data_IF_573170943918
#
_entry.id   IF_573170943918
#
_cell.length_a   1.000
_cell.length_b   1.000
_cell.length_c   1.000
_cell.angle_alpha   90.00
_cell.angle_beta   90.00
_cell.angle_gamma   90.00
#
_symmetry.space_group_name_H-M   'P 1'
#
loop_
_entity.id
_entity.type
_entity.pdbx_description
1 polymer ?
#
# COMPACT_ATOMS: atom_id res chain seq x y z
N UNK A 1 17.85 -15.26 11.21
CA UNK A 1 18.75 -15.27 9.90
C UNK A 1 18.93 -16.88 9.45
N UNK A 2 18.67 -17.13 8.23
CA UNK A 2 18.53 -18.07 7.61
C UNK A 2 20.02 -18.20 6.47
N UNK A 3 21.15 -18.66 7.22
CA UNK A 3 22.37 -18.64 6.35
C UNK A 3 22.28 -20.36 6.13
N UNK A 4 23.15 -20.40 4.76
CA UNK A 4 23.32 -21.76 3.90
C UNK A 4 25.07 -21.86 3.35
N UNK A 5 25.40 -22.53 3.14
CA UNK A 5 26.85 -22.44 2.58
C UNK A 5 26.10 -22.67 1.26
N UNK A 6 26.77 -21.67 0.09
CA UNK A 6 26.67 -21.15 -1.57
C UNK A 6 27.51 -22.12 -1.89
N UNK A 7 28.46 -21.52 -3.14
CA UNK A 7 28.97 -22.44 -4.26
C UNK A 7 30.62 -23.44 -3.29
N UNK A 8 30.98 -22.44 -2.25
CA UNK A 8 31.92 -23.48 -1.56
C UNK A 8 31.55 -23.15 -0.12
N UNK A 9 32.25 -23.72 0.59
CA UNK A 9 32.34 -23.21 2.01
C UNK A 9 32.72 -22.18 2.71
N UNK A 10 33.78 -21.28 1.86
CA UNK A 10 34.13 -19.90 2.26
C UNK A 10 32.64 -19.11 1.80
N UNK A 11 31.83 -19.31 1.10
CA UNK A 11 30.73 -18.74 0.44
C UNK A 11 29.39 -18.78 1.12
N UNK A 12 29.01 -17.99 1.98
CA UNK A 12 27.54 -18.26 2.56
C UNK A 12 26.21 -17.39 1.84
N UNK A 13 24.95 -18.08 1.91
CA UNK A 13 24.18 -17.38 1.32
C UNK A 13 23.51 -17.35 2.69
N UNK A 14 23.00 -15.94 2.95
CA UNK A 14 22.04 -15.65 3.79
C UNK A 14 20.53 -14.80 3.20
N UNK A 15 19.72 -15.08 3.88
CA UNK A 15 18.16 -14.96 3.11
C UNK A 15 17.59 -14.25 4.35
N UNK A 16 17.00 -13.36 4.15
CA UNK A 16 16.03 -12.25 4.77
C UNK A 16 14.81 -13.33 5.55
N UNK A 17 14.19 -13.03 6.82
CA UNK A 17 13.31 -13.79 7.46
C UNK A 17 11.64 -13.03 6.94
N UNK A 18 12.26 -11.68 6.83
CA UNK A 18 11.21 -10.46 6.51
C UNK A 18 10.81 -11.25 5.10
N UNK A 19 9.61 -11.39 4.63
CA UNK A 19 9.01 -12.03 3.42
C UNK A 19 8.46 -10.73 2.73
N UNK A 20 8.29 -10.68 1.19
CA UNK A 20 7.73 -9.50 0.21
C UNK A 20 6.45 -9.05 0.97
N UNK A 21 5.22 -10.07 1.50
CA UNK A 21 4.64 -9.89 1.84
C UNK A 21 4.15 -8.69 3.10
N UNK A 22 5.39 -8.74 3.83
CA UNK A 22 5.84 -8.21 5.33
C UNK A 22 6.30 -6.96 4.97
N UNK A 23 6.94 -6.16 3.90
CA UNK A 23 7.03 -4.85 3.19
C UNK A 23 6.04 -4.66 2.78
N UNK A 24 5.13 -5.29 2.09
CA UNK A 24 3.64 -4.58 1.89
C UNK A 24 3.14 -4.21 2.95
N UNK A 25 2.80 -5.26 4.15
CA UNK A 25 1.82 -5.06 5.04
C UNK A 25 2.62 -4.21 5.72
N UNK A 26 3.67 -3.41 6.21
CA UNK A 26 4.07 -2.63 7.20
C UNK A 26 3.89 -1.19 5.99
N UNK A 27 4.32 -0.90 4.34
CA UNK A 27 4.07 0.46 3.99
C UNK A 27 1.65 0.37 4.20
N UNK A 28 1.10 -0.75 3.99
CA UNK A 28 -0.12 -0.29 4.15
C UNK A 28 -0.42 -0.21 5.42
N UNK A 29 0.26 -0.35 6.48
CA UNK A 29 0.03 -0.43 7.99
C UNK A 29 0.21 1.38 7.99
N UNK A 30 1.15 2.05 8.00
CA UNK A 30 1.77 3.46 7.56
C UNK A 30 0.56 4.02 6.91
N UNK A 31 0.48 3.87 5.88
CA UNK A 31 -0.94 4.55 5.27
C UNK A 31 -2.43 4.36 5.95
N UNK A 32 -2.92 3.30 6.12
CA UNK A 32 -4.21 2.86 6.92
C UNK A 32 -4.02 3.48 8.37
N UNK A 33 -2.96 3.45 9.09
CA UNK A 33 -2.71 4.28 10.19
C UNK A 33 -3.01 5.17 10.23
N UNK A 34 -2.28 6.34 9.39
CA UNK A 34 -2.62 7.77 9.43
C UNK A 34 -4.06 8.26 9.15
N UNK A 35 -4.75 7.22 7.68
CA UNK A 35 -5.96 7.65 7.47
C UNK A 35 -7.34 7.24 8.80
N UNK A 36 -6.90 6.02 9.63
CA UNK A 36 -7.47 6.06 10.53
C UNK A 36 -7.83 6.44 12.10
N UNK A 37 -6.39 6.99 12.01
CA UNK A 37 -6.01 8.04 13.11
C UNK A 37 -6.77 9.90 12.84
N UNK A 38 -6.92 9.81 11.84
CA UNK A 38 -7.42 11.39 11.09
C UNK A 38 -9.76 11.26 11.64
N UNK A 39 -9.77 10.18 11.19
CA UNK A 39 -11.17 9.81 11.32
C UNK A 39 -11.37 9.47 12.52
N UNK A 40 -10.55 8.87 13.72
CA UNK A 40 -10.80 8.64 14.95
C UNK A 40 -10.97 10.26 15.58
N UNK A 41 -10.06 11.22 15.06
CA UNK A 41 -10.13 12.49 15.74
C UNK A 41 -11.09 13.29 15.55
N UNK A 42 -11.62 13.12 14.82
CA UNK A 42 -12.95 13.77 13.75
C UNK A 42 -14.55 13.58 14.53
N UNK A 43 -14.29 12.59 16.25
CA UNK A 43 -15.32 11.96 16.78
C UNK A 43 -16.50 11.88 15.35
N UNK A 44 -16.73 11.12 14.56
CA UNK A 44 -17.94 10.78 14.50
C UNK A 44 -18.86 10.04 14.36
N UNK A 45 -19.73 10.08 14.26
CA UNK A 45 -20.83 8.63 14.67
C UNK A 45 -20.40 7.44 14.10
N UNK A 46 -20.29 6.35 15.13
CA UNK A 46 -19.93 5.41 15.44
C UNK A 46 -20.72 4.19 13.95
N UNK A 47 -21.90 4.58 13.76
CA UNK A 47 -23.16 4.41 12.69
C UNK A 47 -22.70 4.80 11.21
N UNK A 48 -21.78 5.67 11.22
CA UNK A 48 -21.58 6.31 9.85
C UNK A 48 -21.39 5.16 9.00
N UNK A 49 -21.86 5.28 7.37
CA UNK A 49 -21.75 4.29 6.29
C UNK A 49 -20.81 5.14 6.25
N UNK A 50 -18.63 4.33 6.12
CA UNK A 50 -17.59 4.44 5.54
C UNK A 50 -17.63 3.58 3.80
N UNK A 51 -17.60 4.34 2.71
CA UNK A 51 -17.64 3.62 1.29
C UNK A 51 -15.76 3.88 1.15
N UNK A 52 -14.86 3.22 0.88
CA UNK A 52 -13.61 3.52 0.48
C UNK A 52 -13.87 2.71 -0.92
N UNK A 53 -13.02 3.71 -1.83
CA UNK A 53 -12.93 3.48 -3.22
C UNK A 53 -11.60 2.56 -3.42
N UNK A 54 -11.13 1.86 -4.25
CA UNK A 54 -10.27 1.20 -5.02
C UNK A 54 -9.54 -0.01 -4.01
N UNK A 55 -9.49 -1.15 -3.70
CA UNK A 55 -9.09 -1.82 -2.97
C UNK A 55 -7.09 -2.42 -3.05
N UNK A 56 -6.83 -2.33 -4.34
CA UNK A 56 -5.41 -2.22 -4.24
C UNK A 56 -4.15 -0.75 -4.01
N UNK A 57 -4.00 -1.00 -3.19
CA UNK A 57 -3.75 -1.77 -2.03
C UNK A 57 -3.94 -0.87 -0.87
N UNK A 58 -3.96 0.49 -1.02
CA UNK A 58 -3.61 1.24 0.35
C UNK A 58 -5.56 1.00 0.82
N UNK A 59 -6.26 1.35 0.53
CA UNK A 59 -7.77 0.61 0.65
C UNK A 59 -8.07 -0.70 1.46
N UNK A 60 -7.46 -1.82 0.85
CA UNK A 60 -7.72 -2.91 1.45
C UNK A 60 -6.64 -2.97 3.37
N UNK A 61 -6.20 -2.21 2.71
CA UNK A 61 -5.85 -1.96 4.65
C UNK A 61 -6.41 -1.11 5.17
N UNK A 62 -7.22 -0.03 4.68
CA UNK A 62 -7.67 0.61 5.72
C UNK A 62 -9.32 0.73 5.91
N UNK A 63 -10.28 -0.70 5.02
CA UNK A 63 -11.23 -1.16 5.47
C UNK A 63 -10.57 -2.33 6.90
N UNK A 64 -9.80 -3.04 6.45
CA UNK A 64 -9.49 -4.21 7.39
C UNK A 64 -9.10 -3.32 9.20
N UNK A 65 -8.69 -2.22 8.64
CA UNK A 65 -8.47 -1.82 10.07
C UNK A 65 -9.76 -1.01 10.77
N UNK A 66 -10.49 -0.33 9.94
CA UNK A 66 -11.59 0.22 9.92
C UNK A 66 -12.45 -0.69 10.60
N UNK A 67 -12.43 -1.66 9.89
CA UNK A 67 -13.35 -2.97 10.56
C UNK A 67 -13.31 -3.18 12.06
N UNK A 68 -11.68 -2.62 12.82
CA UNK A 68 -12.05 -3.15 14.24
C UNK A 68 -13.21 -2.32 14.63
N UNK A 69 -13.44 -1.14 14.52
CA UNK A 69 -14.44 -0.23 15.11
C UNK A 69 -15.86 -0.13 14.59
N UNK A 70 -15.67 0.32 13.02
CA UNK A 70 -17.03 0.41 12.33
C UNK A 70 -17.40 -0.62 11.79
N UNK A 71 -18.88 -0.70 11.50
CA UNK A 71 -20.06 -2.18 10.74
C UNK A 71 -19.93 -1.77 9.61
N UNK A 72 -20.05 -0.42 8.99
CA UNK A 72 -21.07 0.00 7.99
C UNK A 72 -20.17 0.09 7.08
N UNK A 73 -19.09 -0.42 6.24
CA UNK A 73 -17.99 -0.18 5.79
C UNK A 73 -18.51 -0.80 4.29
N UNK A 74 -17.88 -0.01 3.36
CA UNK A 74 -18.59 -0.28 1.90
C UNK A 74 -16.93 -0.30 1.15
N UNK A 75 -16.25 -1.33 0.52
CA UNK A 75 -15.43 -1.33 -0.38
C UNK A 75 -15.92 -1.54 -1.75
N UNK A 76 -15.37 -0.37 -2.32
CA UNK A 76 -15.62 -0.24 -3.91
C UNK A 76 -14.42 -0.18 -4.79
N UNK A 77 -14.43 -1.27 -5.97
CA UNK A 77 -13.79 -1.35 -6.98
C UNK A 77 -14.27 -1.77 -8.21
N UNK A 78 -13.55 -1.47 -9.15
CA UNK A 78 -14.35 -1.80 -10.64
C UNK A 78 -13.89 -3.15 -11.04
N UNK A 79 -12.97 -4.03 -10.06
CA UNK A 79 -12.39 -5.29 -10.41
C UNK A 79 -12.94 -6.25 -9.71
N UNK A 80 -13.85 -7.04 -9.49
CA UNK A 80 -14.93 -7.75 -8.20
C UNK A 80 -13.80 -8.67 -8.24
N UNK A 81 -12.93 -9.34 -8.31
CA UNK A 81 -12.19 -10.51 -8.29
C UNK A 81 -10.96 -9.83 -6.85
N UNK A 82 -11.29 -8.84 -7.18
CA UNK A 82 -10.36 -7.86 -5.52
C UNK A 82 -11.12 -7.99 -4.32
N UNK A 83 -12.33 -8.47 -4.65
CA UNK A 83 -12.99 -8.83 -3.29
C UNK A 83 -12.05 -10.29 -2.99
N UNK A 84 -11.39 -11.22 -3.21
CA UNK A 84 -10.84 -11.85 -2.59
C UNK A 84 -9.36 -11.41 -1.81
N UNK A 85 -8.84 -10.48 -2.00
CA UNK A 85 -8.04 -9.82 -1.24
C UNK A 85 -8.50 -9.34 0.62
N UNK A 86 -9.65 -9.27 0.58
CA UNK A 86 -10.06 -9.07 1.98
C UNK A 86 -9.81 -10.17 2.73
N UNK A 87 -9.70 -11.46 2.64
CA UNK A 87 -9.83 -12.57 2.79
C UNK A 87 -8.00 -13.08 3.01
N UNK A 88 -7.60 -12.18 2.22
CA UNK A 88 -5.52 -12.46 2.69
C UNK A 88 -5.11 -12.16 3.96
N UNK A 89 -3.91 -12.07 4.02
CA UNK A 89 -2.76 -11.58 5.54
C UNK A 89 -2.65 -10.61 4.64
N UNK A 90 -2.51 -9.61 3.56
CA UNK A 90 -2.38 -8.52 2.73
C UNK A 90 -2.96 -7.29 3.73
N UNK A 91 -2.80 -6.13 4.31
CA UNK A 91 -3.46 -5.17 4.49
C UNK A 91 -3.69 -5.86 6.07
N UNK A 92 -3.05 -6.55 6.64
CA UNK A 92 -4.07 -6.74 8.15
C UNK A 92 -5.05 -7.87 7.98
N UNK A 93 -5.48 -8.08 9.24
CA UNK A 93 -7.07 -8.92 9.35
C UNK A 93 -7.95 -8.56 9.19
N UNK A 94 -9.28 -9.06 8.69
CA UNK A 94 -10.46 -8.69 8.83
C UNK A 94 -10.91 -9.05 9.92
N UNK A 95 -11.50 -7.72 10.64
CA UNK A 95 -12.06 -8.46 11.52
C UNK A 95 -13.62 -8.42 12.03
N UNK A 96 -14.44 -7.14 11.20
CA UNK A 96 -15.57 -6.90 11.13
C UNK A 96 -15.97 -7.22 9.97
N UNK A 97 -17.42 -7.63 9.37
CA UNK A 97 -17.69 -7.69 7.74
C UNK A 97 -17.72 -6.17 6.96
N UNK A 98 -17.29 -6.77 5.74
CA UNK A 98 -17.21 -5.09 5.07
C UNK A 98 -18.01 -5.93 4.18
N UNK A 99 -18.67 -5.21 3.34
CA UNK A 99 -19.53 -5.28 2.12
C UNK A 99 -18.44 -5.04 0.57
N UNK A 100 -18.00 -5.83 0.24
CA UNK A 100 -18.02 -5.16 -1.23
C UNK A 100 -18.46 -5.00 -2.69
N UNK A 101 -18.38 -4.39 -3.46
CA UNK A 101 -19.16 -4.20 -4.60
C UNK A 101 -18.55 -3.83 -5.80
N UNK A 102 -18.98 -4.02 -7.00
CA UNK A 102 -18.37 -3.78 -8.25
C UNK A 102 -19.23 -2.39 -8.98
N UNK A 103 -20.11 -2.13 -8.69
CA UNK A 103 -21.07 -1.09 -8.62
C UNK A 103 -20.36 -0.22 -8.40
N UNK A 104 -20.11 1.18 -9.01
CA UNK A 104 -19.94 2.06 -9.15
C UNK A 104 -20.64 3.20 -8.57
N UNK A 105 -22.01 3.20 -8.64
CA UNK A 105 -23.22 3.76 -8.88
C UNK A 105 -22.97 3.75 -7.19
N UNK A 106 -22.59 3.10 -6.23
CA UNK A 106 -22.41 3.16 -4.87
C UNK A 106 -21.50 4.23 -4.51
N UNK A 107 -20.75 4.38 -5.25
CA UNK A 107 -19.87 5.54 -4.30
C UNK A 107 -19.80 6.79 -3.53
N UNK A 108 -21.28 7.15 -3.93
CA UNK A 108 -22.14 8.24 -3.45
C UNK A 108 -22.81 7.68 -2.36
N UNK A 109 -23.25 6.89 -1.79
CA UNK A 109 -23.60 5.75 -0.60
C UNK A 109 -23.30 6.05 1.10
N UNK A 110 -21.57 6.79 0.84
CA UNK A 110 -21.50 7.12 2.85
C UNK A 110 -21.60 8.27 2.80
N UNK A 111 -21.40 8.73 4.43
CA UNK A 111 -21.04 9.82 5.43
C UNK A 111 -19.76 10.12 4.87
N UNK A 112 -18.95 9.13 5.31
CA UNK A 112 -17.38 9.16 4.72
C UNK A 112 -17.06 8.34 3.66
N UNK A 113 -16.03 9.28 2.52
CA UNK A 113 -15.32 8.72 1.40
C UNK A 113 -14.25 8.81 1.36
N UNK A 114 -13.66 7.35 1.30
CA UNK A 114 -11.99 7.92 1.56
C UNK A 114 -11.48 6.82 -0.34
N UNK A 115 -11.28 7.71 -0.73
CA UNK A 115 -10.76 7.52 -1.97
C UNK A 115 -9.01 7.12 -2.52
N UNK A 116 -8.64 6.03 -2.91
CA UNK A 116 -7.49 5.50 -3.06
C UNK A 116 -7.13 5.22 -4.31
N UNK A 117 -7.82 5.52 -5.43
CA UNK A 117 -7.66 5.21 -6.46
C UNK A 117 -6.68 5.95 -7.34
N UNK A 118 -6.17 7.10 -6.95
CA UNK A 118 -4.78 7.55 -7.07
C UNK A 118 -4.68 8.06 -8.91
N UNK A 119 -4.13 7.59 -9.80
CA UNK A 119 -3.94 8.22 -11.04
C UNK A 119 -5.39 7.66 -11.82
N UNK A 120 -5.46 8.10 -12.89
CA UNK A 120 -7.06 7.47 -13.55
C UNK A 120 -7.96 6.66 -12.88
N UNK A 121 -8.25 7.38 -11.44
CA UNK A 121 -8.99 6.64 -10.75
C UNK A 121 -10.64 7.61 -10.66
N UNK A 122 -11.61 8.01 -10.16
CA UNK A 122 -12.40 8.68 -9.91
C UNK A 122 -12.44 10.34 -10.58
N UNK A 123 -13.04 10.26 -11.22
CA UNK A 123 -12.91 12.24 -12.12
C UNK A 123 -13.19 12.96 -11.38
N UNK A 124 -12.96 14.18 -12.23
CA UNK A 124 -13.13 15.73 -11.23
C UNK A 124 -15.26 16.00 -11.24
N UNK A 125 -15.85 15.08 -12.04
CA UNK A 125 -17.11 15.15 -12.67
C UNK A 125 -18.08 14.31 -11.22
N UNK A 126 -17.46 12.98 -11.61
CA UNK A 126 -17.48 12.06 -10.20
C UNK A 126 -17.37 13.00 -8.79
N UNK A 127 -16.57 13.55 -8.37
CA UNK A 127 -15.84 13.98 -7.19
C UNK A 127 -17.19 14.99 -6.88
N UNK A 128 -17.60 16.04 -7.68
CA UNK A 128 -18.47 17.28 -8.00
C UNK A 128 -19.82 16.47 -7.52
N UNK A 129 -20.39 15.06 -7.17
CA UNK A 129 -21.64 15.17 -6.93
C UNK A 129 -21.18 14.23 -5.08
N UNK A 130 -20.42 14.09 -4.90
CA UNK A 130 -20.29 14.00 -3.47
C UNK A 130 -20.62 14.93 -2.47
N UNK A 131 -21.67 14.93 -1.33
CA UNK A 131 -22.28 15.54 -0.31
C UNK A 131 -21.88 14.70 1.11
N UNK A 132 -20.95 15.43 1.50
CA UNK A 132 -20.51 14.04 2.77
C UNK A 132 -19.97 14.43 3.57
N UNK A 133 -19.71 14.04 5.00
CA UNK A 133 -19.29 14.48 6.29
C UNK A 133 -17.70 14.82 6.10
N UNK A 134 -17.14 13.37 5.58
CA UNK A 134 -15.49 13.66 5.34
C UNK A 134 -15.55 12.83 4.19
N UNK A 135 -14.45 13.90 3.06
CA UNK A 135 -13.96 13.10 2.39
C UNK A 135 -12.58 12.94 2.15
N UNK A 136 -12.03 12.01 1.68
CA UNK A 136 -9.98 11.95 2.48
C UNK A 136 -10.06 10.59 0.34
N UNK A 137 -8.60 11.34 0.67
CA UNK A 137 -8.13 11.32 -1.05
C UNK A 137 -6.71 10.71 -0.93
N UNK A 138 -6.24 9.63 -1.68
CA UNK A 138 -4.61 9.14 -1.83
C UNK A 138 -3.86 10.19 -2.57
N UNK A 139 -3.04 11.01 -2.27
CA UNK A 139 -2.16 11.31 -3.38
C UNK A 139 -0.93 10.20 -4.03
N UNK A 140 -1.13 10.19 -5.33
CA UNK A 140 -0.73 8.76 -6.37
C UNK A 140 0.60 9.65 -5.93
N UNK A 141 1.15 10.79 -5.96
CA UNK A 141 2.55 11.03 -6.28
C UNK A 141 3.16 11.23 -4.69
N UNK A 142 4.55 10.04 -4.46
CA UNK A 142 5.39 10.44 -3.37
C UNK A 142 6.25 12.07 -3.38
N UNK A 143 6.91 11.78 -3.98
CA UNK A 143 8.06 13.26 -4.12
C UNK A 143 7.51 14.02 -5.25
N UNK A 144 8.14 15.17 -5.59
CA UNK A 144 8.02 16.18 -6.47
C UNK A 144 9.18 16.24 -6.92
N UNK A 145 9.33 14.99 -7.79
CA UNK A 145 10.77 14.61 -8.38
C UNK A 145 10.19 13.71 -9.68
N UNK A 146 9.07 14.01 -10.28
CA UNK A 146 9.10 13.71 -11.56
C UNK A 146 7.86 14.66 -12.07
N UNK A 147 8.42 15.59 -12.98
CA UNK A 147 7.14 17.09 -13.89
C UNK A 147 5.83 15.96 -14.29
N UNK A 148 5.99 14.97 -15.11
CA UNK A 148 4.88 14.62 -15.53
C UNK A 148 3.67 13.58 -14.80
N UNK A 149 4.32 13.18 -14.02
CA UNK A 149 3.49 12.45 -12.93
C UNK A 149 2.63 13.34 -11.92
N UNK A 150 3.29 14.98 -11.89
CA UNK A 150 2.79 15.80 -11.06
C UNK A 150 1.82 16.63 -11.86
N UNK A 151 2.42 16.99 -12.97
CA UNK A 151 1.05 17.58 -13.99
C UNK A 151 0.37 16.25 -14.38
N UNK A 152 0.01 15.02 -14.05
CA UNK A 152 -0.86 14.26 -14.50
C UNK A 152 -1.65 13.96 -13.22
N UNK A 153 -1.20 14.64 -12.02
CA UNK A 153 -2.14 14.13 -10.71
C UNK A 153 -3.25 15.36 -10.61
N UNK A 154 -4.48 15.03 -10.43
CA UNK A 154 -5.70 15.79 -10.46
C UNK A 154 -6.00 15.85 -9.15
N UNK A 155 -5.62 15.23 -7.94
CA UNK A 155 -6.11 15.26 -6.67
C UNK A 155 -6.71 16.66 -5.72
N UNK A 156 -5.96 17.82 -6.28
CA UNK A 156 -6.27 18.88 -5.98
C UNK A 156 -7.37 19.12 -6.45
N UNK A 157 -8.05 19.23 -8.01
CA UNK A 157 -9.28 18.95 -8.44
C UNK A 157 -10.18 18.74 -7.97
N UNK A 158 -10.26 17.30 -7.79
CA UNK A 158 -11.14 16.77 -7.24
C UNK A 158 -11.75 16.94 -5.63
N UNK A 159 -10.88 17.03 -5.11
CA UNK A 159 -10.73 17.55 -3.52
C UNK A 159 -11.50 18.78 -3.37
N UNK A 160 -11.45 19.63 -4.18
CA UNK A 160 -11.95 21.00 -4.77
C UNK A 160 -13.66 21.14 -4.27
N UNK A 161 -13.41 20.06 -6.07
CA UNK A 161 -14.94 20.10 -6.30
C UNK A 161 -16.00 19.30 -4.86
N UNK A 162 -15.77 18.78 -4.16
CA UNK A 162 -16.68 17.74 -3.23
C UNK A 162 -16.97 18.64 -2.68
N UNK A 163 -18.31 18.46 -2.29
CA UNK A 163 -19.03 18.92 -1.22
C UNK A 163 -18.74 18.47 0.61
N UNK A 164 -17.66 18.65 1.52
CA UNK A 164 -17.52 18.28 2.34
C UNK A 164 -16.92 19.20 3.03
N UNK A 165 -17.33 19.22 4.70
CA UNK A 165 -16.50 19.88 5.90
C UNK A 165 -15.00 19.27 6.48
N UNK A 166 -15.11 18.00 6.06
CA UNK A 166 -13.51 17.59 6.55
C UNK A 166 -12.92 17.01 4.92
N UNK A 167 -11.86 17.60 4.76
CA UNK A 167 -11.40 17.35 3.67
C UNK A 167 -9.85 16.77 4.20
N UNK A 168 -9.35 15.76 3.13
CA UNK A 168 -7.51 15.51 3.65
C UNK A 168 -7.43 14.58 2.70
N UNK A 169 -5.93 14.86 2.51
CA UNK A 169 -4.94 14.11 1.64
C UNK A 169 -4.11 13.05 2.48
N UNK A 170 -3.95 11.94 2.06
CA UNK A 170 -3.34 10.85 2.38
C UNK A 170 -1.93 10.99 1.67
N UNK A 171 -0.88 11.53 2.11
CA UNK A 171 0.61 11.79 1.63
C UNK A 171 1.71 10.77 2.30
N UNK A 172 2.00 9.63 1.21
CA UNK A 172 3.01 8.72 1.52
C UNK A 172 4.57 9.18 0.73
N UNK A 173 5.56 9.04 1.58
CA UNK A 173 6.90 9.57 0.83
C UNK A 173 8.19 9.03 1.77
N UNK A 174 9.62 9.59 1.42
CA UNK A 174 10.43 9.58 2.16
C UNK A 174 11.94 8.82 1.61
N UNK A 175 11.40 7.93 0.30
CA UNK A 175 12.34 6.64 -0.17
C UNK A 175 12.83 7.17 -1.63
N UNK A 176 12.38 8.28 -1.50
CA UNK A 176 12.76 9.16 -2.91
C UNK A 176 12.44 8.22 -4.37
N UNK A 177 11.15 7.90 -4.41
CA UNK A 177 10.31 7.07 -5.28
C UNK A 177 9.55 8.24 -6.14
N UNK A 178 8.77 7.76 -7.03
CA UNK A 178 8.30 8.32 -8.17
C UNK A 178 6.80 8.75 -7.69
N UNK A 179 5.76 7.74 -6.89
CA UNK A 179 4.60 7.26 -6.30
C UNK A 179 4.89 6.96 -5.64
N UNK A 180 3.44 7.27 -4.42
CA UNK A 180 3.06 7.10 -3.47
C UNK A 180 2.81 5.61 -2.92
N UNK A 181 2.35 4.91 -4.38
CA UNK A 181 1.83 3.53 -4.48
C UNK A 181 2.38 2.32 -3.78
N UNK A 182 1.48 1.57 -3.17
CA UNK A 182 2.30 0.15 -2.28
C UNK A 182 2.92 -0.52 -2.94
N UNK A 183 2.78 -0.92 -4.14
CA UNK A 183 3.88 -1.45 -4.92
C UNK A 183 4.99 -0.75 -5.45
N UNK A 184 5.33 0.69 -6.09
CA UNK A 184 6.69 1.27 -6.44
C UNK A 184 7.11 1.32 -4.58
N UNK A 185 6.20 2.06 -3.80
CA UNK A 185 7.19 1.93 -2.28
C UNK A 185 8.64 0.74 -2.05
N UNK A 186 7.26 -0.85 -2.31
CA UNK A 186 7.87 -1.71 -2.19
C UNK A 186 9.39 -2.49 -2.99
N UNK A 187 9.01 -1.91 -4.02
CA UNK A 187 9.96 -2.29 -5.52
C UNK A 187 11.25 -0.83 -4.75
N UNK A 188 10.90 0.63 -4.41
CA UNK A 188 11.88 1.54 -3.91
C UNK A 188 13.06 0.72 -2.69
N UNK A 189 11.40 0.23 -1.76
CA UNK A 189 12.92 -0.27 -0.54
C UNK A 189 13.62 -1.65 -1.07
N UNK A 190 13.03 -2.26 -1.83
CA UNK A 190 14.13 -3.65 -2.23
C UNK A 190 14.93 -2.86 -2.87
N UNK A 191 15.07 -2.05 -4.17
CA UNK A 191 16.23 -1.32 -4.80
C UNK A 191 17.23 -0.51 -4.00
N UNK A 192 16.53 -0.03 -2.92
CA UNK A 192 17.66 0.24 -2.13
C UNK A 192 18.14 -0.31 -1.43
N UNK A 193 17.91 -1.17 -0.97
CA UNK A 193 18.31 -2.44 0.25
C UNK A 193 19.37 -2.99 -0.59
N UNK A 194 18.94 -3.52 -2.25
CA UNK A 194 20.56 -4.46 -2.76
C UNK A 194 21.32 -3.42 -3.25
N UNK A 195 21.38 -1.89 -2.98
CA UNK A 195 22.20 -0.64 -3.49
C UNK A 195 22.84 -0.43 -2.20
N UNK A 196 22.64 -0.58 -1.15
CA UNK A 196 22.93 -0.48 -0.07
C UNK A 196 24.15 -2.06 0.60
N UNK A 197 23.39 -3.60 0.21
CA UNK A 197 24.21 -3.92 -0.28
C UNK A 197 25.51 -4.49 -0.98
N UNK A 198 25.28 -4.14 -1.75
CA UNK A 198 26.25 -4.18 -3.37
C UNK A 198 27.71 -2.89 -2.68
N UNK A 199 27.37 -2.71 -1.61
CA UNK A 199 28.68 -1.63 -1.14
C UNK A 199 29.40 -2.39 0.28
N UNK A 200 29.22 -3.83 0.86
CA UNK A 200 29.40 -4.19 1.52
C UNK A 200 30.10 -4.97 1.44
N UNK A 201 31.31 -4.86 2.12
CA UNK A 201 32.50 -5.45 2.41
C UNK A 201 32.25 -6.94 2.66
N UNK A 202 33.14 -8.14 1.34
CA UNK A 202 32.70 -9.29 1.12
C UNK A 202 31.27 -9.59 0.46
N UNK A 203 30.61 -8.96 0.18
CA UNK A 203 29.29 -9.29 -0.53
C UNK A 203 29.47 -9.93 -2.21
N UNK A 204 29.25 -10.94 -2.69
CA UNK A 204 29.24 -11.58 -4.15
C UNK A 204 28.38 -10.57 -4.83
N UNK A 205 27.42 -10.93 -4.26
CA UNK A 205 26.37 -10.40 -4.78
C UNK A 205 24.55 -10.75 -4.48
N UNK A 206 23.70 -9.67 -4.64
CA UNK A 206 22.43 -9.76 -3.89
C UNK A 206 21.34 -9.93 -4.54
N UNK A 207 19.99 -10.65 -4.44
CA UNK A 207 19.22 -10.51 -5.29
C UNK A 207 17.85 -10.53 -4.52
N UNK A 208 16.93 -10.35 -4.82
CA UNK A 208 15.47 -9.99 -4.17
C UNK A 208 14.43 -10.55 -5.52
N UNK A 209 12.98 -10.79 -4.90
CA UNK A 209 12.18 -11.51 -5.60
C UNK A 209 10.92 -10.52 -5.88
N UNK A 210 11.67 -9.73 -7.07
CA UNK A 210 11.23 -8.74 -8.12
C UNK A 210 9.85 -9.48 -9.09
N UNK A 211 8.60 -9.45 -8.48
CA UNK A 211 7.88 -9.65 -10.22
C UNK A 211 7.02 -8.42 -10.39
N UNK A 212 6.52 -8.88 -11.65
CA UNK A 212 5.75 -7.69 -12.33
C UNK A 212 4.07 -8.05 -11.84
N UNK A 213 3.72 -7.66 -10.24
CA UNK A 213 2.70 -8.45 -9.26
C UNK A 213 1.62 -7.98 -10.39
N UNK A 214 1.64 -6.65 -10.78
CA UNK A 214 0.29 -6.27 -11.71
C UNK A 214 -0.14 -6.79 -12.46
N UNK A 215 0.27 -7.48 -12.90
CA UNK A 215 -0.02 -8.66 -14.17
C UNK A 215 -0.51 -9.76 -12.99
N UNK A 216 -0.19 -9.94 -12.35
CA UNK A 216 -0.93 -11.63 -11.93
C UNK A 216 -1.89 -10.83 -11.47
N UNK A 217 -1.96 -9.79 -10.41
CA UNK A 217 -3.56 -9.30 -9.65
C UNK A 217 -4.49 -9.14 -10.85
N UNK A 218 -3.75 -7.88 -11.96
CA UNK A 218 -5.13 -7.69 -12.82
C UNK A 218 -5.17 -8.08 -14.58
N UNK A 219 -4.16 -8.88 -14.99
CA UNK A 219 -5.14 -9.39 -16.26
C UNK A 219 -4.67 -10.84 -16.12
N UNK A 220 -3.86 -12.09 -15.28
CA UNK A 220 -4.11 -12.99 -14.65
C UNK A 220 -5.48 -13.34 -13.76
N UNK A 221 -5.96 -12.44 -13.19
CA UNK A 221 -6.74 -12.47 -11.85
C UNK A 221 -6.71 -13.54 -10.85
N UNK A 222 -5.56 -13.46 -10.76
CA UNK A 222 -5.22 -14.88 -10.14
C UNK A 222 -4.78 -14.30 -8.47
N UNK A 223 -5.46 -14.17 -6.90
CA UNK A 223 -4.88 -13.34 -5.84
C UNK A 223 -4.23 -14.49 -5.62
N UNK A 224 -4.69 -16.32 -5.24
CA UNK A 224 -3.50 -16.93 -4.82
C UNK A 224 -2.51 -16.86 -5.33
N UNK A 225 -1.88 -16.92 -6.85
CA UNK A 225 -0.82 -17.24 -6.57
C UNK A 225 0.38 -15.73 -6.20
N UNK A 226 -0.89 -14.47 -6.29
CA UNK A 226 -0.02 -13.26 -6.34
C UNK A 226 0.50 -13.27 -4.52
N UNK A 227 -0.40 -14.23 -3.45
CA UNK A 227 -0.07 -14.37 -1.90
C UNK A 227 0.89 -15.59 -2.20
N UNK A 228 1.18 -16.71 -2.88
CA UNK A 228 2.20 -17.43 -3.15
C UNK A 228 3.63 -17.08 -3.27
N UNK A 229 3.36 -16.00 -4.28
CA UNK A 229 4.63 -15.16 -4.72
C UNK A 229 5.40 -14.43 -3.69
N UNK A 230 4.24 -13.89 -3.27
CA UNK A 230 5.05 -12.62 -1.89
C UNK A 230 4.96 -13.26 -0.76
N UNK A 231 4.97 -14.42 -0.08
CA UNK A 231 5.48 -15.64 0.56
C UNK A 231 6.78 -15.57 0.73
N UNK A 232 7.15 -15.61 -0.42
CA UNK A 232 9.03 -15.73 -0.50
C UNK A 232 9.60 -15.07 0.31
N UNK A 233 10.70 -14.95 1.16
CA UNK A 233 12.04 -14.42 1.31
C UNK A 233 12.51 -13.34 0.46
N UNK A 234 12.42 -11.73 1.08
CA UNK A 234 12.56 -10.69 0.28
C UNK A 234 13.63 -10.39 -0.23
N UNK A 235 14.67 -11.33 0.46
CA UNK A 235 16.30 -10.44 -0.01
C UNK A 235 16.91 -11.65 -0.04
N UNK A 236 18.04 -12.20 -0.70
CA UNK A 236 19.06 -13.76 -0.35
C UNK A 236 20.34 -12.86 -1.11
N UNK A 237 21.52 -13.21 -0.05
CA UNK A 237 22.85 -12.32 -0.45
C UNK A 237 23.72 -13.48 -0.22
N UNK A 238 24.77 -13.28 -1.36
CA UNK A 238 26.17 -14.14 -1.17
C UNK A 238 27.13 -13.34 -1.00
N UNK A 239 27.35 -13.76 0.04
CA UNK A 239 28.57 -13.13 0.94
C UNK A 239 30.09 -14.06 1.65
N UNK A 240 31.09 -13.73 1.53
CA UNK A 240 31.74 -14.21 2.78
C UNK A 240 31.47 -13.49 4.63
N UNK A 241 31.22 -12.74 4.63
CA UNK A 241 30.94 -12.52 6.08
C UNK A 241 29.07 -11.99 5.98
N UNK A 242 28.32 -12.62 6.99
CA UNK A 242 26.91 -12.98 7.43
C UNK A 242 27.16 -11.44 7.75
N UNK A 243 25.63 -10.87 7.74
CA UNK A 243 25.46 -9.76 8.59
C UNK A 243 23.42 -9.27 8.73
N UNK A 244 22.98 -9.24 9.42
CA UNK A 244 21.58 -8.50 9.23
C UNK A 244 20.85 -8.08 8.16
N UNK A 245 20.24 -8.90 7.47
CA UNK A 245 19.36 -8.35 6.00
C UNK A 245 17.86 -8.03 6.73
N UNK A 246 17.65 -8.04 7.39
CA UNK A 246 15.90 -7.66 8.31
C UNK A 246 16.68 -6.34 8.92
N UNK A 247 17.96 -5.50 9.84
CA UNK A 247 18.06 -4.72 10.05
C UNK A 247 18.05 -3.30 8.47
N UNK A 248 19.04 -4.24 7.70
CA UNK A 248 18.70 -2.98 6.72
C UNK A 248 17.70 -3.00 5.75
N UNK A 249 16.02 -4.01 5.70
CA UNK A 249 15.39 -3.71 5.36
C UNK A 249 15.06 -3.31 5.46
N UNK A 250 14.56 -2.96 7.68
CA UNK A 250 13.61 -2.47 7.93
C UNK A 250 14.21 -0.75 8.50
N UNK A 251 15.27 -0.34 8.35
CA UNK A 251 16.01 0.77 7.94
C UNK A 251 15.20 1.34 7.01
N UNK A 252 14.92 1.09 5.62
CA UNK A 252 14.64 1.61 4.43
C UNK A 252 13.26 1.55 4.48
N UNK A 253 12.20 0.72 5.13
CA UNK A 253 11.10 0.61 5.12
C UNK A 253 10.84 2.10 6.62
N UNK A 254 11.53 2.14 7.52
CA UNK A 254 11.33 3.10 8.63
C UNK A 254 11.37 4.58 7.93
N UNK A 255 12.18 4.91 7.13
CA UNK A 255 12.06 5.80 5.82
C UNK A 255 10.82 5.89 5.75
N UNK A 256 9.58 5.36 5.15
CA UNK A 256 8.77 5.86 4.95
C UNK A 256 7.75 6.16 5.62
N UNK A 257 7.13 7.53 5.43
CA UNK A 257 6.18 8.31 6.47
C UNK A 257 4.68 8.53 5.77
N UNK A 258 3.85 8.39 6.66
CA UNK A 258 2.39 8.48 5.70
C UNK A 258 1.76 9.64 6.64
N UNK A 259 1.13 10.76 6.25
CA UNK A 259 0.40 11.44 6.87
C UNK A 259 -1.43 11.88 6.40
N UNK A 260 -1.57 12.89 6.98
CA UNK A 260 -2.94 13.43 6.59
C UNK A 260 -2.47 15.06 6.10
N UNK A 261 -2.71 15.54 5.53
CA UNK A 261 -2.22 16.97 4.96
C UNK A 261 -3.70 17.54 4.25
#
# INVERSE_FOLDING_TARGET
MDIDTGITQEVLTIKSEIKLIDIFNRIIEKKSQACVDYIDNLNINPNAKITVIGTYFTGIGIVKKLSEKYNNILLIDIYPHLEELLYTNIGGKLINDVKFSSNLDLIYDGDIVIDTTGFGGINVEQSSEFDVDVFLIEDPVAEDNDELLKNKNNIHDRLNVVNSKNKSIIKTKGIDTKTSGTMTLTIGVLTNVLNQISKKEGVLYSACEMGFFEEVIFKEKNIDKFIELTNKKAVKVSTINPFDLDEIILEEINKIESKMI
#
